data_IF_490277044216
#
_entry.id   IF_490277044216
#
_cell.length_a   1.000
_cell.length_b   1.000
_cell.length_c   1.000
_cell.angle_alpha   90.00
_cell.angle_beta   90.00
_cell.angle_gamma   90.00
#
_symmetry.space_group_name_H-M   'P 1'
#
loop_
_entity.id
_entity.type
_entity.pdbx_description
1 polymer ?
#
# COMPACT_ATOMS: atom_id res chain seq x y z
N UNK A 1 -12.48 13.75 -8.06
CA UNK A 1 -11.90 12.34 -8.93
C UNK A 1 -11.29 12.08 -7.56
N UNK A 2 -11.15 10.97 -7.16
CA UNK A 2 -10.84 10.18 -6.45
C UNK A 2 -9.49 9.57 -7.30
N UNK A 3 -8.69 9.94 -6.93
CA UNK A 3 -7.14 9.53 -7.49
C UNK A 3 -6.96 7.88 -7.18
N UNK A 4 -6.61 7.16 -8.16
CA UNK A 4 -6.17 5.70 -7.48
C UNK A 4 -5.12 5.67 -6.36
N UNK A 5 -4.25 6.78 -6.51
CA UNK A 5 -3.01 7.17 -5.66
C UNK A 5 -3.36 7.42 -4.39
N UNK A 6 -4.29 8.15 -4.14
CA UNK A 6 -5.05 8.76 -2.83
C UNK A 6 -5.62 7.73 -2.18
N UNK A 7 -6.58 6.59 -2.66
CA UNK A 7 -7.12 5.56 -1.83
C UNK A 7 -5.71 4.18 -1.70
N UNK A 8 -4.71 4.74 -2.42
CA UNK A 8 -3.37 3.08 -2.33
C UNK A 8 -2.47 4.09 -0.86
N UNK A 9 -2.43 5.14 -0.80
CA UNK A 9 -1.74 6.30 0.39
C UNK A 9 -2.90 5.38 1.65
N UNK A 10 -3.74 5.78 1.00
CA UNK A 10 -4.61 5.45 2.28
C UNK A 10 -4.44 4.30 3.45
N UNK A 11 -4.65 3.32 2.73
CA UNK A 11 -4.68 1.72 2.87
C UNK A 11 -3.38 1.82 3.09
N UNK A 12 -2.02 2.42 2.67
CA UNK A 12 -0.74 2.47 3.06
C UNK A 12 -0.57 2.98 4.48
N UNK A 13 -0.93 3.85 4.52
CA UNK A 13 -0.73 4.74 6.24
C UNK A 13 -2.05 3.86 6.86
N UNK A 14 -3.03 3.71 6.79
CA UNK A 14 -3.89 2.71 7.79
C UNK A 14 -3.34 1.45 8.28
N UNK A 15 -2.92 0.82 7.20
CA UNK A 15 -2.26 -0.80 7.18
C UNK A 15 -1.08 -0.68 8.40
N UNK A 16 -0.01 -0.04 7.23
CA UNK A 16 1.21 0.33 8.12
C UNK A 16 1.51 0.97 9.38
N UNK A 17 0.34 2.23 9.70
CA UNK A 17 0.35 2.86 10.90
C UNK A 17 2.04 4.17 10.42
N UNK A 18 1.61 4.65 8.97
CA UNK A 18 3.38 5.36 8.48
C UNK A 18 2.05 6.67 8.15
N UNK A 19 3.21 8.19 8.54
CA UNK A 19 2.77 9.30 7.84
C UNK A 19 2.48 9.42 6.23
N UNK A 20 1.73 9.66 5.76
CA UNK A 20 0.90 9.83 4.57
C UNK A 20 1.90 10.37 3.70
N UNK A 21 2.61 11.33 4.76
CA UNK A 21 4.16 12.21 3.85
C UNK A 21 5.00 11.27 3.52
N UNK A 22 5.33 10.23 4.04
CA UNK A 22 6.03 9.67 3.89
C UNK A 22 5.96 8.23 2.74
N UNK A 23 4.84 8.22 2.38
CA UNK A 23 3.87 7.32 1.37
C UNK A 23 4.40 8.34 0.33
N UNK A 24 5.09 8.16 -0.96
CA UNK A 24 5.16 8.75 -1.69
C UNK A 24 5.38 7.98 -3.04
N UNK A 25 5.36 8.47 -4.15
CA UNK A 25 5.38 7.42 -5.27
C UNK A 25 7.17 6.85 -5.43
N UNK A 26 7.61 7.09 -5.03
CA UNK A 26 8.79 6.83 -5.12
C UNK A 26 9.30 5.82 -4.17
N UNK A 27 8.55 5.51 -2.44
CA UNK A 27 8.83 5.40 -1.36
C UNK A 27 8.97 3.22 -1.64
N UNK A 28 9.93 3.05 -0.31
CA UNK A 28 9.84 1.47 -0.88
C UNK A 28 9.06 1.66 0.09
N UNK A 29 8.09 0.42 0.14
CA UNK A 29 7.09 -0.20 1.19
C UNK A 29 8.23 -0.72 2.43
N UNK A 30 9.20 -1.27 2.00
CA UNK A 30 10.37 -2.02 2.82
C UNK A 30 11.35 -1.23 3.41
N UNK A 31 11.79 -0.43 3.27
CA UNK A 31 12.83 0.42 3.51
C UNK A 31 12.33 1.73 4.10
N UNK A 32 11.44 1.81 3.15
CA UNK A 32 11.34 3.62 3.54
C UNK A 32 9.91 3.60 4.65
N UNK A 33 9.07 2.64 4.54
CA UNK A 33 7.39 2.41 5.28
C UNK A 33 7.72 1.78 6.02
N UNK A 34 8.74 0.31 6.59
CA UNK A 34 9.27 -0.56 7.21
C UNK A 34 8.10 -1.70 7.17
N UNK A 35 7.96 -1.79 6.22
CA UNK A 35 7.01 -2.92 6.18
C UNK A 35 7.57 -4.48 5.87
N UNK A 36 7.43 -5.09 6.48
CA UNK A 36 7.76 -6.44 6.46
C UNK A 36 7.41 -7.32 5.35
N UNK A 37 7.94 -8.71 5.07
CA UNK A 37 7.10 -9.39 4.05
C UNK A 37 6.17 -9.91 4.25
N UNK A 38 5.40 -9.57 5.53
CA UNK A 38 3.85 -10.41 5.68
C UNK A 38 2.94 -8.75 5.28
N UNK A 39 3.32 -7.72 5.61
CA UNK A 39 2.86 -6.72 5.87
C UNK A 39 2.32 -6.53 4.02
N UNK A 40 3.74 -6.47 3.39
CA UNK A 40 3.26 -6.52 1.58
C UNK A 40 2.73 -7.14 1.60
N UNK A 41 2.28 -8.89 2.14
CA UNK A 41 1.59 -9.68 1.51
C UNK A 41 0.20 -9.08 1.99
N UNK A 42 -0.52 -8.59 2.84
CA UNK A 42 -1.97 -7.72 3.39
C UNK A 42 -2.23 -7.03 2.65
N UNK A 43 -0.88 -6.24 2.28
CA UNK A 43 -1.41 -4.98 1.60
C UNK A 43 -2.14 -5.14 0.85
N UNK A 44 -1.39 -6.26 -0.29
CA UNK A 44 -1.36 -6.77 -1.86
C UNK A 44 -2.99 -7.06 -1.53
N UNK A 45 -3.32 -8.00 -0.67
CA UNK A 45 -4.68 -8.57 -0.31
C UNK A 45 -5.66 -7.49 -0.18
N UNK A 46 -4.97 -6.29 0.50
CA UNK A 46 -6.08 -5.44 0.98
C UNK A 46 -6.55 -4.74 -0.29
N UNK A 47 -5.24 -4.04 -1.39
CA UNK A 47 -5.81 -3.95 -2.88
C UNK A 47 -6.78 -4.54 -3.83
N UNK A 48 -6.38 -6.05 -3.52
CA UNK A 48 -7.10 -6.52 -4.79
C UNK A 48 -8.83 -6.62 -3.88
N UNK A 49 -8.92 -6.47 -2.46
CA UNK A 49 -10.33 -6.40 -2.20
C UNK A 49 -10.81 -4.94 -2.74
N UNK A 50 -10.29 -4.03 -2.30
CA UNK A 50 -10.75 -2.57 -2.48
C UNK A 50 -11.11 -2.11 -3.79
N UNK A 51 -9.68 -2.89 -4.93
CA UNK A 51 -9.64 -2.50 -6.25
C UNK A 51 -10.82 -3.75 -6.75
N UNK A 52 -10.94 -4.39 -6.44
CA UNK A 52 -11.47 -5.74 -7.22
C UNK A 52 -10.72 -6.26 -8.11
N UNK A 53 -9.21 -6.15 -7.85
CA UNK A 53 -8.56 -6.65 -9.09
C UNK A 53 -7.55 -8.26 -8.19
N UNK A 54 -6.90 -8.32 -9.11
CA UNK A 54 -6.15 -9.49 -8.79
C UNK A 54 -4.44 -9.05 -9.49
N UNK A 55 -3.55 -9.02 -8.04
CA UNK A 55 -2.63 -8.64 -8.31
C UNK A 55 -1.34 -9.79 -8.77
N UNK A 56 -0.79 -9.96 -10.39
CA UNK A 56 -0.14 -11.49 -10.32
C UNK A 56 1.15 -11.31 -9.51
N UNK A 57 1.46 -12.36 -8.74
CA UNK A 57 2.35 -12.39 -7.57
C UNK A 57 3.79 -13.03 -8.79
N UNK A 58 3.66 -12.81 -10.38
CA UNK A 58 4.89 -12.95 -10.82
C UNK A 58 5.32 -11.69 -11.63
#
# INVERSE_FOLDING_TARGET
>A
MSDIADRVKKIVVEHLSVDEDKVTENASFIDDLGADSLDTVELVMAFEEEFGIEIPDD
#
